data_IF_909550963868
#
_entry.id   IF_909550963868
#
_cell.length_a   1.000
_cell.length_b   1.000
_cell.length_c   1.000
_cell.angle_alpha   90.00
_cell.angle_beta   90.00
_cell.angle_gamma   90.00
#
_symmetry.space_group_name_H-M   'P 1'
#
loop_
_entity.id
_entity.type
_entity.pdbx_description
1 polymer ?
#
# COMPACT_ATOMS: atom_id res chain seq x y z
N UNK A 1 -11.61 5.26 -2.77
CA UNK A 1 -12.68 5.24 -3.41
C UNK A 1 -14.02 5.59 -2.97
N UNK A 2 -15.40 5.71 -3.51
CA UNK A 2 -16.68 6.23 -2.54
C UNK A 2 -17.33 4.14 -2.54
N UNK A 3 -18.09 4.59 -1.69
CA UNK A 3 -18.18 3.40 -1.07
C UNK A 3 -19.56 2.86 -2.38
N UNK A 4 -20.05 3.75 -2.90
CA UNK A 4 -20.64 3.19 -3.85
C UNK A 4 -19.86 2.33 -4.87
N UNK A 5 -18.73 2.25 -5.03
CA UNK A 5 -18.11 0.94 -6.00
C UNK A 5 -17.53 0.02 -5.17
N UNK A 6 -18.36 -0.23 -3.64
CA UNK A 6 -17.61 -1.45 -3.05
C UNK A 6 -18.45 -2.62 -3.93
N UNK A 7 -19.92 -2.42 -4.68
CA UNK A 7 -20.91 -3.60 -5.08
C UNK A 7 -21.15 -3.00 -6.03
N UNK A 8 -21.19 -4.19 -7.25
CA UNK A 8 -20.24 -5.48 -6.91
C UNK A 8 -18.51 -4.97 -7.11
N UNK A 9 -17.46 -5.81 -6.25
CA UNK A 9 -16.48 -6.05 -5.84
C UNK A 9 -15.74 -5.35 -7.06
N UNK A 10 -15.08 -4.44 -7.11
CA UNK A 10 -13.77 -4.37 -8.37
C UNK A 10 -13.01 -5.05 -8.57
N UNK A 11 -12.84 -5.82 -8.63
CA UNK A 11 -12.18 -7.87 -8.42
C UNK A 11 -12.88 -8.25 -10.04
N UNK A 12 -14.31 -8.85 -9.18
CA UNK A 12 -15.32 -8.66 -9.79
C UNK A 12 -15.62 -8.24 -11.09
N UNK A 13 -15.65 -6.71 -11.16
CA UNK A 13 -16.11 -6.09 -12.29
C UNK A 13 -14.25 -6.75 -13.26
N UNK A 14 -13.39 -6.35 -12.88
CA UNK A 14 -12.59 -6.57 -13.68
C UNK A 14 -12.53 -8.71 -14.36
N UNK A 15 -12.82 -9.10 -13.57
CA UNK A 15 -12.81 -10.64 -14.00
C UNK A 15 -13.93 -10.41 -14.90
N UNK A 16 -14.92 -10.37 -14.77
CA UNK A 16 -16.33 -9.56 -15.81
C UNK A 16 -15.73 -9.50 -17.20
N UNK A 17 -14.64 -8.01 -16.91
CA UNK A 17 -14.25 -7.89 -18.12
C UNK A 17 -13.10 -8.20 -19.46
N UNK A 18 -12.01 -9.48 -18.12
CA UNK A 18 -11.18 -10.13 -18.85
C UNK A 18 -11.84 -11.61 -19.38
N UNK A 19 -13.26 -11.32 -19.23
CA UNK A 19 -14.08 -12.95 -19.57
C UNK A 19 -13.07 -14.18 -19.10
N UNK A 20 -13.03 -14.12 -17.51
CA UNK A 20 -12.20 -15.39 -17.31
C UNK A 20 -14.02 -16.09 -16.31
N UNK A 21 -14.03 -17.16 -17.48
CA UNK A 21 -14.74 -17.98 -17.31
C UNK A 21 -14.77 -19.54 -16.13
N UNK A 22 -13.72 -19.24 -15.35
CA UNK A 22 -13.25 -20.10 -14.32
C UNK A 22 -14.02 -20.06 -13.22
N UNK A 23 -15.02 -20.34 -12.80
CA UNK A 23 -15.94 -19.99 -11.24
C UNK A 23 -15.28 -20.14 -10.19
N UNK A 24 -13.98 -20.69 -10.11
CA UNK A 24 -13.30 -21.07 -9.36
C UNK A 24 -12.20 -19.97 -9.49
N UNK A 25 -12.07 -19.05 -9.99
CA UNK A 25 -11.26 -18.07 -9.72
C UNK A 25 -12.13 -17.13 -9.00
N UNK A 26 -11.85 -16.86 -7.76
CA UNK A 26 -12.16 -16.48 -7.04
C UNK A 26 -11.62 -14.81 -6.90
N UNK A 27 -12.73 -13.69 -6.99
CA UNK A 27 -12.50 -12.21 -7.23
C UNK A 27 -12.87 -11.39 -6.08
N UNK A 28 -12.27 -10.89 -5.18
CA UNK A 28 -12.64 -10.03 -3.90
C UNK A 28 -11.89 -8.56 -3.92
N UNK A 29 -12.32 -7.79 -3.32
CA UNK A 29 -11.43 -6.85 -3.37
C UNK A 29 -10.84 -6.52 -1.60
N UNK A 30 -9.46 -6.23 -1.12
CA UNK A 30 -8.32 -6.04 0.23
C UNK A 30 -8.85 -4.42 0.08
N UNK A 31 -10.09 -4.15 1.58
CA UNK A 31 -10.01 -2.67 1.73
C UNK A 31 -9.12 -2.67 2.50
N UNK A 32 -7.44 -2.23 2.31
CA UNK A 32 -6.45 -1.11 2.89
C UNK A 32 -6.16 0.05 2.11
N UNK A 33 -5.12 0.96 2.86
CA UNK A 33 -4.29 1.60 2.44
C UNK A 33 -3.31 1.85 1.72
N UNK A 34 -2.66 2.48 1.13
CA UNK A 34 -0.97 2.90 0.40
C UNK A 34 -0.62 1.54 0.46
N UNK A 35 -0.28 0.76 1.80
CA UNK A 35 0.33 -0.82 0.87
C UNK A 35 -0.14 -1.46 1.09
N UNK A 36 -1.68 -1.42 0.53
CA UNK A 36 -2.74 -2.89 0.27
C UNK A 36 -2.20 -3.28 -1.10
N UNK A 37 -1.55 -3.08 -1.69
CA UNK A 37 -1.01 -3.79 -2.81
C UNK A 37 -0.11 -5.04 -2.21
N UNK A 38 1.34 -4.36 -1.27
CA UNK A 38 1.81 -5.29 -0.53
C UNK A 38 1.20 -6.44 -0.02
N UNK A 39 0.22 -5.88 0.80
CA UNK A 39 -0.56 -7.00 1.66
C UNK A 39 -1.30 -7.92 0.77
N UNK A 40 -1.91 -7.57 -0.39
CA UNK A 40 -2.38 -8.53 -1.55
C UNK A 40 -1.19 -9.35 -2.02
N UNK A 41 0.04 -9.06 -2.02
CA UNK A 41 0.71 -9.75 -2.74
C UNK A 41 1.47 -10.93 -1.16
N UNK A 42 1.48 -10.32 -0.10
CA UNK A 42 1.42 -11.33 1.38
C UNK A 42 0.39 -12.55 1.27
N UNK A 43 -1.05 -12.26 1.09
CA UNK A 43 -2.02 -12.89 0.75
C UNK A 43 -2.17 -14.08 -0.54
N UNK A 44 -1.48 -13.53 -1.63
CA UNK A 44 -1.32 -14.25 -2.52
C UNK A 44 0.20 -15.36 -2.79
N UNK A 45 0.76 -14.48 -1.83
CA UNK A 45 2.04 -15.63 -1.86
C UNK A 45 1.58 -16.73 -0.81
N UNK A 46 0.80 -16.62 0.23
CA UNK A 46 -0.11 -17.32 1.22
C UNK A 46 -0.63 -18.63 0.73
N UNK A 47 -1.66 -18.23 -0.34
CA UNK A 47 -2.62 -18.87 -1.03
C UNK A 47 -1.90 -19.99 -2.04
N UNK A 48 -0.90 -19.44 -2.20
CA UNK A 48 0.55 -20.49 -3.09
C UNK A 48 1.01 -21.19 -2.96
N UNK A 49 1.27 -21.18 -1.49
CA UNK A 49 2.50 -22.09 -0.72
C UNK A 49 1.53 -22.68 -0.12
N UNK A 50 0.12 -22.58 0.51
CA UNK A 50 -0.79 -23.01 0.65
C UNK A 50 -1.45 -24.52 0.06
N UNK A 51 -1.29 -24.01 -1.44
CA UNK A 51 -2.13 -25.40 -2.54
C UNK A 51 -3.23 -24.92 -2.87
N UNK A 52 -3.58 -23.65 -2.07
CA UNK A 52 -4.91 -23.43 -2.51
C UNK A 52 -5.07 -22.21 -3.91
N UNK A 53 -3.96 -21.59 -4.38
CA UNK A 53 -4.47 -21.43 -5.77
C UNK A 53 -2.59 -21.79 -6.31
N UNK A 54 -2.88 -21.51 -7.62
CA UNK A 54 -1.31 -21.76 -8.69
C UNK A 54 -0.70 -20.40 -9.11
N UNK A 55 -2.27 -19.75 -9.07
CA UNK A 55 -1.77 -18.35 -10.05
C UNK A 55 -2.46 -17.57 -9.15
N UNK A 56 -2.23 -16.10 -8.76
CA UNK A 56 -3.26 -15.09 -8.48
C UNK A 56 -2.81 -13.92 -9.47
N UNK A 57 -3.56 -13.47 -9.45
CA UNK A 57 -3.64 -11.59 -10.45
C UNK A 57 -3.76 -10.73 -9.03
N UNK A 58 -2.79 -10.01 -8.21
CA UNK A 58 -2.70 -8.82 -7.12
C UNK A 58 -2.87 -7.57 -7.96
N UNK A 59 -3.52 -6.87 -7.95
CA UNK A 59 -4.11 -5.46 -8.43
C UNK A 59 -4.25 -4.31 -7.61
N UNK A 60 -2.98 -3.36 -7.49
CA UNK A 60 -3.20 -2.01 -6.71
C UNK A 60 -3.64 -0.78 -7.50
N UNK A 61 -4.84 -0.71 -7.56
CA UNK A 61 -5.57 0.64 -7.33
C UNK A 61 -6.48 1.88 -7.08
N UNK A 62 -6.00 2.89 -7.55
CA UNK A 62 -7.08 3.82 -6.55
C UNK A 62 -7.22 4.67 -7.57
N UNK A 63 -8.07 5.69 -7.49
CA UNK A 63 -8.71 7.15 -8.36
C UNK A 63 -9.10 8.14 -6.85
N UNK A 64 -7.97 8.55 -5.79
CA UNK A 64 -8.13 9.52 -5.44
C UNK A 64 -8.86 10.95 -6.02
N UNK A 65 -8.09 11.52 -7.21
CA UNK A 65 -8.99 12.51 -7.52
C UNK A 65 -10.39 12.39 -7.47
N UNK A 66 -11.29 11.44 -7.48
CA UNK A 66 -12.75 11.24 -6.93
C UNK A 66 -13.41 11.45 -5.28
N UNK A 67 -12.39 11.87 -5.17
CA UNK A 67 -12.45 12.26 -3.24
C UNK A 67 -11.52 13.16 -2.86
N UNK A 68 -10.56 14.32 -3.59
CA UNK A 68 -9.88 15.45 -3.15
C UNK A 68 -10.68 16.56 -2.61
N UNK A 69 -10.27 17.24 -1.90
CA UNK A 69 -11.23 18.52 -1.87
C UNK A 69 -10.06 19.45 -2.68
N UNK A 70 -10.64 20.17 -3.44
CA UNK A 70 -9.90 21.52 -4.14
C UNK A 70 -9.71 22.10 -3.29
N UNK A 71 -10.05 22.57 -2.27
CA UNK A 71 -9.55 23.84 -1.57
C UNK A 71 -8.60 23.30 -0.35
N UNK A 72 -8.54 22.34 -0.50
CA UNK A 72 -7.05 21.62 0.75
C UNK A 72 -5.89 21.43 -0.06
N UNK A 73 -4.97 21.98 0.22
CA UNK A 73 -3.69 22.35 0.04
C UNK A 73 -2.89 20.42 -0.37
N UNK A 74 -2.75 20.19 0.84
CA UNK A 74 -2.86 18.39 0.60
C UNK A 74 -3.37 17.62 -0.54
N UNK A 75 -4.38 18.28 -1.32
CA UNK A 75 -4.72 17.43 -2.23
C UNK A 75 -3.94 17.34 -3.80
N UNK A 76 -2.80 17.89 -3.56
CA UNK A 76 -2.27 18.11 -4.64
C UNK A 76 -1.00 16.73 -4.65
N UNK A 77 -0.79 15.67 -3.46
CA UNK A 77 0.03 14.69 -3.21
C UNK A 77 -0.43 13.58 -3.88
N UNK A 78 -1.92 13.56 -4.02
CA UNK A 78 -2.68 12.19 -4.21
C UNK A 78 -3.26 12.42 -5.98
N UNK A 79 -2.95 11.09 -6.10
CA UNK A 79 -3.26 10.81 -7.61
C UNK A 79 -3.63 9.25 -7.96
N UNK A 80 -4.03 9.35 -9.43
CA UNK A 80 -4.65 8.44 -9.55
C UNK A 80 -3.73 7.20 -9.98
N UNK A 81 -4.05 5.85 -10.17
CA UNK A 81 -2.92 4.70 -10.46
C UNK A 81 -3.38 3.37 -10.18
N UNK A 82 -3.11 2.54 -11.54
CA UNK A 82 -3.23 0.93 -10.90
C UNK A 82 -2.14 0.31 -11.39
N UNK A 83 -1.91 -0.61 -11.12
CA UNK A 83 -1.23 -1.50 -11.65
C UNK A 83 -1.62 -2.75 -11.31
N UNK A 84 -0.98 -4.18 -11.63
CA UNK A 84 -1.52 -5.52 -11.34
C UNK A 84 0.07 -6.03 -11.78
N UNK A 85 0.18 -7.58 -10.96
CA UNK A 85 1.19 -8.60 -11.21
C UNK A 85 0.40 -9.59 -11.09
N UNK A 86 0.89 -11.06 -11.51
CA UNK A 86 0.58 -12.05 -11.44
C UNK A 86 1.98 -12.93 -10.60
N UNK A 87 1.54 -13.62 -9.26
CA UNK A 87 2.11 -14.56 -8.96
C UNK A 87 1.60 -15.87 -9.15
N UNK A 88 2.97 -16.57 -9.28
CA UNK A 88 2.45 -18.26 -9.50
C UNK A 88 3.55 -18.87 -9.24
N UNK A 89 3.40 -20.10 -9.12
CA UNK A 89 4.41 -20.79 -8.47
C UNK A 89 5.89 -21.37 -9.61
N UNK A 90 6.87 -21.24 -8.82
CA UNK A 90 7.90 -21.29 -9.36
C UNK A 90 9.15 -22.31 -9.12
N UNK A 91 9.59 -23.43 -9.98
CA UNK A 91 10.32 -23.83 -9.62
C UNK A 91 12.41 -23.12 -9.45
N UNK A 92 12.13 -22.28 -10.23
CA UNK A 92 13.68 -20.89 -9.93
C UNK A 92 13.97 -20.40 -8.65
N UNK A 93 14.64 -20.44 -8.31
CA UNK A 93 15.34 -19.48 -7.27
C UNK A 93 14.57 -18.22 -7.68
N UNK A 94 14.03 -18.00 -5.99
CA UNK A 94 13.75 -16.14 -5.85
C UNK A 94 12.27 -16.41 -5.60
N UNK A 95 11.31 -15.12 -5.80
CA UNK A 95 10.15 -15.16 -4.75
C UNK A 95 10.42 -14.08 -3.29
N UNK A 96 8.86 -14.01 -2.86
CA UNK A 96 8.90 -13.18 -1.16
C UNK A 96 9.40 -14.42 -0.63
N UNK A 97 10.30 -13.58 -0.16
CA UNK A 97 11.15 -14.53 1.17
C UNK A 97 11.01 -14.58 2.24
N UNK A 98 10.15 -12.54 2.77
CA UNK A 98 9.63 -12.41 3.88
C UNK A 98 8.90 -11.28 3.78
N UNK A 99 8.32 -10.86 4.72
CA UNK A 99 7.29 -10.37 4.93
C UNK A 99 6.96 -9.53 6.42
N UNK A 100 6.95 -8.06 6.21
CA UNK A 100 5.95 -7.78 7.50
C UNK A 100 4.90 -7.19 7.39
N UNK A 101 4.38 -6.99 8.32
CA UNK A 101 2.60 -5.94 8.25
C UNK A 101 2.60 -5.30 10.02
N UNK A 102 2.04 -4.44 10.13
CA UNK A 102 1.59 -3.97 11.12
C UNK A 102 0.77 -2.76 11.28
N UNK A 103 -0.01 -2.65 11.92
CA UNK A 103 -1.01 -1.87 12.49
C UNK A 103 -1.40 -1.10 13.66
N UNK A 104 -1.36 0.53 13.76
CA UNK A 104 -1.44 1.08 14.54
C UNK A 104 -2.63 1.64 14.41
N UNK A 105 -3.28 1.67 15.82
CA UNK A 105 -4.59 2.26 15.67
C UNK A 105 -5.20 2.51 16.98
N UNK A 106 -4.09 2.48 18.40
CA UNK A 106 -4.62 3.63 19.18
C UNK A 106 -4.80 4.88 19.07
N UNK A 107 -3.48 5.51 18.72
CA UNK A 107 -3.75 6.65 18.71
C UNK A 107 -4.04 7.11 17.18
N UNK A 108 -3.48 6.61 16.35
CA UNK A 108 -3.19 6.82 14.78
C UNK A 108 -4.35 6.38 13.76
N UNK A 109 -5.55 5.78 14.29
CA UNK A 109 -6.40 5.44 13.51
C UNK A 109 -7.21 6.60 12.80
N UNK A 110 -7.41 7.85 13.21
CA UNK A 110 -7.52 8.91 12.37
C UNK A 110 -6.70 10.03 11.89
N UNK A 111 -5.40 9.41 11.67
CA UNK A 111 -4.54 10.46 10.76
C UNK A 111 -4.54 10.68 9.36
N UNK A 112 -5.56 9.67 8.96
CA UNK A 112 -6.10 9.70 7.28
C UNK A 112 -7.53 9.73 7.47
N UNK A 113 -8.41 10.46 7.31
CA UNK A 113 -9.69 10.39 7.57
C UNK A 113 -10.50 10.65 6.58
N UNK A 114 -11.91 10.90 6.17
CA UNK A 114 -12.86 11.83 5.90
C UNK A 114 -13.45 12.72 6.45
N UNK A 115 -13.50 14.24 5.97
CA UNK A 115 -13.27 15.21 6.59
C UNK A 115 -14.39 16.06 5.61
N UNK A 116 -15.29 17.36 6.07
CA UNK A 116 -15.78 18.28 5.36
C UNK A 116 -14.36 19.05 4.47
N UNK A 117 -15.69 19.58 3.41
CA UNK A 117 -14.51 20.64 2.54
C UNK A 117 -13.62 21.73 3.44
N UNK A 118 -12.69 22.24 3.12
CA UNK A 118 -12.13 24.00 3.12
C UNK A 118 -12.72 24.75 2.88
N UNK A 119 -13.73 24.39 1.60
CA UNK A 119 -14.33 25.76 1.00
C UNK A 119 -15.25 26.36 1.59
N UNK A 120 -14.78 27.80 2.17
CA UNK A 120 -16.00 28.68 3.04
C UNK A 120 -17.31 28.18 2.54
N UNK A 121 -18.27 28.06 3.64
CA UNK A 121 -19.51 28.12 3.57
C UNK A 121 -20.19 26.71 2.47
N UNK A 122 -19.50 25.92 2.35
CA UNK A 122 -19.51 24.63 1.50
C UNK A 122 -20.85 23.97 2.57
N UNK A 123 -22.56 23.83 2.05
CA UNK A 123 -23.93 23.37 2.21
C UNK A 123 -23.69 21.80 1.27
N UNK A 124 -22.76 21.66 0.94
CA UNK A 124 -22.54 20.07 0.56
C UNK A 124 -22.38 19.29 2.26
N UNK A 125 -22.92 17.58 1.28
CA UNK A 125 -22.55 16.60 2.53
C UNK A 125 -21.32 16.05 2.18
N UNK A 126 -20.91 16.24 1.19
CA UNK A 126 -19.56 15.48 0.52
C UNK A 126 -18.39 15.26 1.57
N UNK A 127 -17.97 14.06 1.69
CA UNK A 127 -16.76 14.12 2.62
C UNK A 127 -15.39 13.53 1.97
N UNK A 128 -14.32 14.23 2.09
CA UNK A 128 -13.18 14.54 1.20
C UNK A 128 -12.26 13.23 2.15
N UNK A 129 -10.98 13.11 1.49
CA UNK A 129 -9.47 12.73 2.25
C UNK A 129 -9.23 13.71 2.64
N UNK A 130 -8.75 13.38 4.28
CA UNK A 130 -7.87 14.54 4.57
C UNK A 130 -6.96 13.91 5.58
N UNK A 131 -5.96 14.29 5.61
CA UNK A 131 -4.88 14.01 6.10
C UNK A 131 -4.06 15.17 7.49
N UNK A 132 -3.66 14.36 8.59
CA UNK A 132 -2.93 14.98 9.60
C UNK A 132 -1.73 15.20 8.88
N UNK A 133 -1.01 15.65 8.43
CA UNK A 133 0.44 15.67 7.20
C UNK A 133 1.73 15.35 8.34
N UNK A 134 1.79 16.29 9.38
CA UNK A 134 2.99 16.57 10.32
C UNK A 134 2.82 14.97 10.62
N UNK A 135 1.12 14.88 12.12
CA UNK A 135 1.46 13.23 12.26
C UNK A 135 1.83 11.86 11.30
N UNK A 136 1.59 11.92 10.09
CA UNK A 136 1.84 10.97 8.93
C UNK A 136 3.28 11.00 9.17
N UNK A 137 3.90 12.13 8.52
CA UNK A 137 5.29 11.95 8.55
C UNK A 137 6.45 11.70 9.65
N UNK A 138 6.02 12.00 10.73
CA UNK A 138 6.11 11.92 12.11
C UNK A 138 5.69 10.10 12.07
N UNK A 139 5.04 9.80 12.40
CA UNK A 139 4.89 8.06 12.13
C UNK A 139 5.76 7.34 11.07
N UNK A 140 5.64 8.11 9.59
CA UNK A 140 6.07 7.21 8.70
C UNK A 140 8.08 7.13 9.08
N UNK A 141 8.14 8.32 9.43
CA UNK A 141 9.59 8.05 10.11
C UNK A 141 10.35 7.55 11.29
N UNK A 142 8.80 6.95 12.13
CA UNK A 142 9.50 6.12 13.28
C UNK A 142 8.85 4.88 12.54
N UNK A 143 8.18 4.46 12.11
CA UNK A 143 7.86 2.90 11.91
C UNK A 143 8.24 2.39 10.65
N UNK A 144 8.03 3.03 9.49
CA UNK A 144 8.82 2.00 8.62
C UNK A 144 9.88 1.23 8.32
N UNK A 145 11.09 2.40 8.61
CA UNK A 145 12.39 2.26 9.07
C UNK A 145 12.29 0.66 10.15
N UNK A 146 11.48 0.77 10.81
CA UNK A 146 11.55 -0.60 12.10
C UNK A 146 10.75 -1.22 11.52
N UNK A 147 9.79 -1.20 10.66
CA UNK A 147 9.31 -2.35 9.82
C UNK A 147 10.07 -3.22 8.74
N UNK A 148 10.61 -2.59 8.02
CA UNK A 148 11.71 -2.43 7.10
C UNK A 148 12.87 -3.21 7.65
N UNK A 149 13.38 -2.72 8.84
CA UNK A 149 14.08 -3.42 9.35
C UNK A 149 14.11 -5.04 9.97
N UNK A 150 12.75 -5.45 10.51
CA UNK A 150 12.14 -6.44 11.01
C UNK A 150 12.14 -6.94 9.57
N UNK A 151 11.23 -6.83 8.50
CA UNK A 151 11.20 -7.50 7.51
C UNK A 151 12.76 -8.55 6.82
N UNK A 152 13.63 -7.62 6.90
CA UNK A 152 15.40 -7.70 6.71
C UNK A 152 15.70 -8.67 7.42
N UNK A 153 15.85 -8.73 8.50
CA UNK A 153 15.86 -9.45 9.99
C UNK A 153 15.45 -11.16 9.67
N UNK A 154 13.89 -10.91 9.15
CA UNK A 154 13.54 -12.22 8.73
C UNK A 154 13.95 -13.03 7.63
N UNK A 155 14.17 -12.09 6.88
CA UNK A 155 14.87 -12.54 5.73
C UNK A 155 15.79 -13.75 5.56
N UNK A 156 17.20 -13.00 6.50
CA UNK A 156 18.59 -13.63 6.79
C UNK A 156 19.21 -12.81 5.94
N UNK A 157 18.55 -12.07 4.69
CA UNK A 157 19.51 -11.75 3.94
C UNK A 157 20.56 -10.23 5.04
N UNK A 158 21.35 -10.15 4.67
CA UNK A 158 22.48 -8.78 5.01
C UNK A 158 21.92 -7.50 4.13
N UNK A 159 22.06 -6.71 4.97
CA UNK A 159 21.81 -5.68 4.52
C UNK A 159 23.11 -5.46 3.43
N UNK A 160 23.75 -5.18 3.42
CA UNK A 160 25.32 -4.98 2.37
C UNK A 160 24.58 -6.13 1.10
N UNK A 161 23.37 -7.04 1.34
CA UNK A 161 23.14 -7.68 -0.10
C UNK A 161 21.92 -7.08 -0.90
N UNK A 162 21.21 -6.29 -0.03
CA UNK A 162 19.78 -5.09 -0.49
C UNK A 162 20.58 -4.48 -2.29
N UNK A 163 19.75 -5.06 -3.13
CA UNK A 163 20.43 -4.29 -3.90
C UNK A 163 19.84 -2.91 -4.60
N UNK A 164 18.47 -3.23 -4.35
CA UNK A 164 17.48 -1.81 -4.47
C UNK A 164 16.02 -1.71 -3.68
N UNK A 165 16.07 -0.67 -3.09
CA UNK A 165 14.87 -0.57 -2.08
C UNK A 165 13.73 -0.20 -3.11
N UNK A 166 12.48 -0.47 -3.31
CA UNK A 166 11.67 0.64 -3.75
C UNK A 166 10.76 0.70 -2.98
N UNK A 167 10.11 2.15 -2.64
CA UNK A 167 9.28 2.67 -1.84
C UNK A 167 7.98 3.14 -2.06
N UNK A 168 7.17 3.71 -1.52
CA UNK A 168 5.95 4.01 -1.73
C UNK A 168 6.27 5.99 -1.80
N UNK A 169 6.06 6.62 -2.83
CA UNK A 169 6.49 7.61 -3.72
C UNK A 169 5.62 8.56 -3.09
N UNK A 170 5.46 9.02 -1.78
CA UNK A 170 4.68 10.27 -1.28
C UNK A 170 5.34 11.39 -0.98
N UNK A 171 6.97 11.64 -1.14
CA UNK A 171 7.36 12.41 -0.87
C UNK A 171 8.98 12.54 -1.20
N UNK A 172 9.59 12.57 -1.84
CA UNK A 172 11.07 12.44 -2.55
C UNK A 172 12.02 12.73 -0.79
N UNK A 173 11.65 13.79 -0.02
CA UNK A 173 12.09 14.17 1.12
C UNK A 173 12.08 13.55 2.40
N UNK A 174 10.61 12.84 2.55
CA UNK A 174 10.31 11.37 3.44
C UNK A 174 11.07 10.18 3.18
N UNK A 175 10.87 9.87 2.11
CA UNK A 175 11.08 8.62 1.36
C UNK A 175 12.98 8.90 1.94
N UNK A 176 13.51 9.51 1.42
CA UNK A 176 15.04 9.96 1.54
C UNK A 176 15.41 9.57 3.43
N UNK A 177 14.42 10.10 4.02
CA UNK A 177 14.43 10.06 5.14
C UNK A 177 14.10 9.11 6.23
N UNK A 178 13.62 8.06 5.66
CA UNK A 178 12.85 7.25 5.92
C UNK A 178 14.33 5.57 5.48
N UNK A 179 14.63 6.39 4.38
CA UNK A 179 16.21 5.39 3.84
C UNK A 179 17.45 5.80 4.52
N UNK A 180 17.02 7.07 4.92
CA UNK A 180 18.74 7.14 6.02
C UNK A 180 18.38 6.67 7.34
N UNK A 181 17.29 6.30 7.83
CA UNK A 181 17.11 6.32 9.14
C UNK A 181 16.75 4.82 9.40
N UNK A 182 16.78 4.03 8.17
CA UNK A 182 16.63 2.47 7.92
C UNK A 182 17.83 1.96 8.02
N UNK A 183 18.91 2.52 6.97
CA UNK A 183 20.39 2.45 6.87
C UNK A 183 21.26 2.50 8.73
N UNK A 184 21.03 3.59 8.86
CA UNK A 184 21.04 4.04 10.33
C UNK A 184 20.84 3.24 11.42
N UNK A 185 19.80 2.36 11.44
CA UNK A 185 19.17 1.17 12.59
C UNK A 185 20.65 0.09 12.22
N UNK A 186 21.27 -0.24 11.34
CA UNK A 186 22.10 -0.79 11.19
C UNK A 186 23.85 -0.56 11.50
N UNK A 187 24.17 1.14 11.82
CA UNK A 187 24.96 1.84 12.01
C UNK A 187 25.92 2.03 11.16
N UNK A 188 25.12 2.27 9.82
CA UNK A 188 25.45 2.32 8.15
C UNK A 188 25.17 4.10 7.89
N UNK A 189 25.54 4.83 6.94
CA UNK A 189 25.18 5.53 6.17
C UNK A 189 24.52 5.22 5.12
N UNK A 190 23.75 6.18 4.43
CA UNK A 190 22.89 5.58 3.30
C UNK A 190 23.96 5.62 2.05
N UNK A 191 24.14 4.24 1.20
CA UNK A 191 24.35 4.40 -0.24
C UNK A 191 24.17 5.42 -0.81
N UNK A 192 24.98 5.81 -1.64
CA UNK A 192 24.99 7.02 -3.00
C UNK A 192 23.69 6.74 -4.16
#
# INVERSE_FOLDING_TARGET
>A
SKQSDAVPSIASRIKQKLKIKNPSCVAYDILFGCPGWIEGMIQANAFIKAGIAKKCLVIGTETLSRVVDENDRDSMIFSDGAAAVILEESENAGGIISHESATYALEEANYIFFGESFKPNDSSKNKYIKMLGRKIYEFALINVPSAMKVCLEKSKVDITNVKKILIHQANEKMDEAIIKRFYKLYGMEMPE
#
